data_IF_291142979816
#
_entry.id   IF_291142979816
#
_cell.length_a   1.000
_cell.length_b   1.000
_cell.length_c   1.000
_cell.angle_alpha   90.00
_cell.angle_beta   90.00
_cell.angle_gamma   90.00
#
_symmetry.space_group_name_H-M   'P 1'
#
loop_
_entity.id
_entity.type
_entity.pdbx_description
1 polymer ?
#
# COMPACT_ATOMS: atom_id res chain seq x y z
N UNK A 1 47.90 55.58 -5.23
CA UNK A 1 47.32 54.72 -6.45
C UNK A 1 48.08 53.35 -6.45
N UNK A 2 47.08 52.14 -5.93
CA UNK A 2 46.41 51.16 -6.84
C UNK A 2 46.70 51.23 -8.01
N UNK A 3 47.02 49.69 -8.46
CA UNK A 3 46.54 48.53 -7.74
C UNK A 3 47.53 47.18 -8.66
N UNK A 4 48.35 46.80 -7.47
CA UNK A 4 48.48 45.50 -8.50
C UNK A 4 47.89 44.12 -8.46
N UNK A 5 47.30 44.23 -9.46
CA UNK A 5 46.68 42.77 -10.01
C UNK A 5 46.64 41.05 -9.50
N UNK A 6 46.21 40.94 -8.11
CA UNK A 6 46.69 39.43 -7.17
C UNK A 6 45.05 38.72 -7.66
N UNK A 7 45.04 38.26 -8.63
CA UNK A 7 44.35 37.25 -9.01
C UNK A 7 44.23 36.07 -7.98
N UNK A 8 42.91 35.35 -7.27
CA UNK A 8 42.98 34.25 -6.70
C UNK A 8 42.61 33.24 -7.37
N UNK A 9 43.35 31.66 -7.19
CA UNK A 9 42.95 30.77 -7.81
C UNK A 9 41.57 30.29 -7.20
N UNK A 10 40.81 30.34 -8.48
CA UNK A 10 39.76 28.99 -7.87
C UNK A 10 39.87 27.84 -7.87
N UNK A 11 39.55 27.11 -6.23
CA UNK A 11 39.57 26.25 -6.04
C UNK A 11 38.97 25.09 -6.72
N UNK A 12 38.54 24.26 -7.79
CA UNK A 12 37.84 23.23 -8.12
C UNK A 12 37.22 22.61 -6.95
N UNK A 13 36.05 22.46 -7.01
CA UNK A 13 35.27 21.76 -6.14
C UNK A 13 34.85 20.30 -6.96
N UNK A 14 35.59 19.22 -6.70
CA UNK A 14 35.38 18.48 -7.68
C UNK A 14 33.49 17.54 -6.31
N UNK A 15 33.18 18.36 -7.52
CA UNK A 15 31.80 17.18 -7.19
C UNK A 15 32.02 15.96 -7.59
N UNK A 16 31.03 15.33 -6.56
CA UNK A 16 31.12 13.78 -6.48
C UNK A 16 30.04 13.30 -7.18
N UNK A 17 30.62 12.15 -8.87
CA UNK A 17 30.07 11.96 -9.47
C UNK A 17 29.13 11.06 -9.08
N UNK A 18 27.95 11.27 -9.52
CA UNK A 18 26.12 10.82 -9.19
C UNK A 18 26.47 9.32 -9.52
N UNK A 19 26.61 8.58 -9.07
CA UNK A 19 26.16 7.15 -10.39
C UNK A 19 24.87 7.47 -10.87
N UNK A 20 24.87 7.92 -12.23
CA UNK A 20 24.00 8.07 -13.18
C UNK A 20 23.00 5.85 -12.85
N UNK A 21 21.98 6.23 -12.63
CA UNK A 21 21.33 4.86 -12.37
C UNK A 21 21.39 3.99 -13.20
N UNK A 22 22.05 2.72 -13.84
CA UNK A 22 22.10 2.01 -14.93
C UNK A 22 20.10 1.99 -15.61
N UNK A 23 20.43 2.19 -16.94
CA UNK A 23 19.15 2.00 -17.58
C UNK A 23 18.62 0.88 -17.42
N UNK A 24 18.90 -0.05 -16.79
CA UNK A 24 18.12 -1.35 -16.60
C UNK A 24 17.22 -1.27 -15.01
N UNK A 25 18.17 -0.41 -14.32
CA UNK A 25 17.25 -0.50 -12.67
C UNK A 25 16.24 0.54 -12.72
N UNK A 26 16.13 1.57 -14.16
CA UNK A 26 14.85 2.23 -14.34
C UNK A 26 14.01 1.62 -14.73
N UNK A 27 14.18 0.47 -15.76
CA UNK A 27 13.27 -0.47 -15.96
C UNK A 27 11.92 -1.27 -15.12
N UNK A 28 13.31 -1.81 -13.86
CA UNK A 28 12.55 -2.31 -12.84
C UNK A 28 11.61 -1.64 -12.02
N UNK A 29 10.01 -1.45 -12.11
CA UNK A 29 9.27 -0.39 -11.38
C UNK A 29 9.56 -0.89 -10.01
N UNK A 30 9.40 0.57 -9.35
CA UNK A 30 9.71 -0.56 -7.66
C UNK A 30 8.55 -0.78 -7.28
N UNK A 31 8.61 -1.56 -6.39
CA UNK A 31 6.50 -2.32 -5.51
C UNK A 31 6.37 -1.23 -5.03
N UNK A 32 4.90 -0.75 -5.24
CA UNK A 32 4.28 0.82 -4.36
C UNK A 32 3.31 0.03 -3.63
N UNK A 33 3.07 0.03 -2.64
CA UNK A 33 1.89 -0.22 -1.75
C UNK A 33 0.71 0.61 -1.49
N UNK A 34 -0.26 0.25 -2.14
CA UNK A 34 -1.32 0.99 -1.82
C UNK A 34 -2.13 0.29 -0.65
N UNK A 35 -3.00 1.22 0.18
CA UNK A 35 -3.58 1.66 1.96
C UNK A 35 -4.59 2.31 1.33
N UNK A 36 -6.02 1.15 1.52
CA UNK A 36 -7.56 1.70 1.63
C UNK A 36 -7.01 2.29 3.36
N UNK A 37 -6.96 3.44 3.61
CA UNK A 37 -6.53 4.16 5.09
C UNK A 37 -7.81 4.45 5.91
N UNK A 38 -9.16 4.31 5.30
CA UNK A 38 -10.00 4.75 6.24
C UNK A 38 -10.41 3.68 7.44
N UNK A 39 -10.51 2.94 7.17
CA UNK A 39 -10.57 1.67 8.57
C UNK A 39 -9.23 0.85 8.72
N UNK A 40 -7.73 1.00 8.39
CA UNK A 40 -6.69 0.14 8.61
C UNK A 40 -6.16 0.54 10.05
N UNK A 41 -6.40 -1.11 10.81
CA UNK A 41 -5.65 -0.65 11.66
C UNK A 41 -3.62 -1.11 11.86
N UNK A 42 -3.57 -0.92 11.17
CA UNK A 42 -2.20 -1.47 11.04
C UNK A 42 -1.15 -0.69 9.85
N UNK A 43 -1.18 0.78 9.67
CA UNK A 43 -0.63 1.80 9.35
C UNK A 43 0.46 1.57 9.95
N UNK A 44 1.22 1.59 10.69
CA UNK A 44 2.38 2.02 11.41
C UNK A 44 3.03 0.38 11.24
N UNK A 45 2.33 -1.09 11.13
CA UNK A 45 3.10 -1.88 11.04
C UNK A 45 3.53 -1.97 8.78
N UNK A 46 2.81 -1.42 8.62
CA UNK A 46 2.74 -0.79 6.83
C UNK A 46 3.82 0.19 6.59
N UNK A 47 4.03 0.87 7.64
CA UNK A 47 4.85 2.36 7.22
C UNK A 47 6.64 1.59 7.94
N UNK A 48 6.34 1.07 8.77
CA UNK A 48 8.17 -0.03 9.42
C UNK A 48 8.52 -0.95 8.01
N UNK A 49 7.66 -1.80 7.00
CA UNK A 49 7.73 -2.61 6.29
C UNK A 49 8.30 -1.78 5.05
N UNK A 50 7.73 -0.50 4.72
CA UNK A 50 7.83 0.16 3.44
C UNK A 50 9.48 0.75 4.17
N UNK A 51 9.47 1.51 4.99
CA UNK A 51 11.17 1.90 5.36
C UNK A 51 11.66 0.96 5.17
N UNK A 52 11.93 -0.71 5.69
CA UNK A 52 12.68 -1.71 5.26
C UNK A 52 13.17 -1.79 4.02
N UNK A 53 12.02 -2.20 2.97
CA UNK A 53 12.01 -2.65 1.60
C UNK A 53 12.56 -1.17 0.89
N UNK A 54 12.42 0.35 1.68
CA UNK A 54 12.66 1.09 1.02
C UNK A 54 11.65 1.62 -0.66
N UNK A 55 10.26 1.18 -0.10
CA UNK A 55 9.64 1.21 -1.11
C UNK A 55 8.24 2.30 -0.94
N UNK A 56 8.02 3.29 -1.76
CA UNK A 56 6.53 3.90 -1.47
C UNK A 56 5.36 3.09 -1.20
N UNK A 57 4.62 3.93 -0.19
CA UNK A 57 3.48 3.35 0.25
C UNK A 57 2.39 4.79 0.03
N UNK A 58 1.51 4.49 -0.74
CA UNK A 58 -0.08 5.71 -0.92
C UNK A 58 -0.74 5.31 -0.10
N UNK A 59 -1.32 5.81 1.02
CA UNK A 59 -2.38 5.72 2.47
C UNK A 59 -3.70 6.80 1.30
N UNK A 60 -4.40 5.69 0.92
CA UNK A 60 -5.59 6.88 0.30
C UNK A 60 -6.62 6.81 1.21
N UNK A 61 -7.35 7.89 1.07
CA UNK A 61 -8.18 8.28 2.30
C UNK A 61 -9.14 9.51 1.84
N UNK A 62 -10.00 9.75 1.97
CA UNK A 62 -11.42 10.39 1.75
C UNK A 62 -11.01 11.69 2.96
N UNK A 63 -10.78 11.57 3.93
CA UNK A 63 -10.75 12.30 4.74
C UNK A 63 -10.34 12.02 6.02
N UNK A 64 -9.67 12.84 7.22
CA UNK A 64 -9.72 12.37 8.41
C UNK A 64 -8.39 11.69 9.43
N UNK A 65 -7.53 11.94 8.31
CA UNK A 65 -5.73 10.89 8.87
C UNK A 65 -5.09 12.36 8.78
N UNK A 66 -4.02 11.82 10.09
CA UNK A 66 -2.80 12.86 9.77
C UNK A 66 -2.11 12.10 8.92
N UNK A 67 -1.03 13.32 8.78
CA UNK A 67 0.01 13.19 7.51
C UNK A 67 1.19 11.95 8.11
N UNK A 68 1.58 10.89 7.74
CA UNK A 68 2.44 10.25 8.03
C UNK A 68 3.65 11.19 8.17
N UNK A 69 4.77 10.66 9.37
CA UNK A 69 6.33 11.47 9.32
C UNK A 69 7.17 10.56 8.46
N UNK A 70 7.27 9.46 8.00
CA UNK A 70 8.25 8.71 6.89
C UNK A 70 7.79 9.11 5.28
N UNK A 71 9.00 9.47 4.72
CA UNK A 71 9.92 10.25 3.51
C UNK A 71 8.68 8.85 3.11
N UNK A 72 8.72 7.69 3.19
CA UNK A 72 8.09 6.84 2.45
C UNK A 72 7.13 6.58 2.09
N UNK A 73 5.97 7.17 2.66
CA UNK A 73 4.56 7.46 3.12
C UNK A 73 4.05 8.38 2.47
N UNK A 74 3.86 8.91 1.47
CA UNK A 74 2.21 9.52 0.60
C UNK A 74 1.40 9.39 1.38
N UNK A 75 0.75 10.06 1.83
CA UNK A 75 -1.25 10.68 2.44
C UNK A 75 -1.40 11.24 1.11
N UNK A 76 -2.83 10.68 0.06
CA UNK A 76 -3.62 10.90 -0.84
C UNK A 76 -5.10 11.25 -0.24
N UNK A 77 -5.57 12.09 -0.25
CA UNK A 77 -6.71 12.46 0.20
C UNK A 77 -7.70 13.06 -1.25
N UNK A 78 -8.78 11.97 -1.06
CA UNK A 78 -9.36 11.82 -2.46
C UNK A 78 -10.57 12.67 -2.19
N UNK A 79 -11.64 13.24 -2.88
CA UNK A 79 -12.23 13.95 -2.68
C UNK A 79 -13.58 12.36 -1.27
N UNK A 80 -14.02 13.55 -0.81
CA UNK A 80 -15.58 12.82 -0.31
C UNK A 80 -16.90 12.14 -0.80
N UNK A 81 -16.76 11.03 -1.04
CA UNK A 81 -17.67 10.06 -1.91
C UNK A 81 -17.39 8.46 -1.76
N UNK A 82 -18.82 7.97 -1.82
CA UNK A 82 -19.27 6.72 -2.01
C UNK A 82 -17.42 5.84 -2.49
N UNK A 83 -17.01 4.72 -2.02
CA UNK A 83 -15.85 4.20 -2.85
C UNK A 83 -14.77 5.61 -3.85
N UNK A 84 -14.68 6.41 -3.17
CA UNK A 84 -13.55 7.19 -3.92
C UNK A 84 -12.39 6.87 -4.13
N UNK A 85 -11.82 6.70 -2.73
CA UNK A 85 -10.26 6.15 -2.72
C UNK A 85 -9.96 4.69 -3.05
N UNK A 86 -11.38 3.47 -2.95
CA UNK A 86 -11.04 2.44 -3.81
C UNK A 86 -10.71 2.83 -5.39
N UNK A 87 -11.72 3.59 -6.05
CA UNK A 87 -11.71 3.81 -7.47
C UNK A 87 -10.06 4.45 -7.52
N UNK A 88 -9.65 5.58 -6.91
CA UNK A 88 -8.43 5.99 -7.36
C UNK A 88 -7.51 5.41 -7.16
N UNK A 89 -7.71 3.78 -5.94
CA UNK A 89 -5.90 2.54 -6.06
C UNK A 89 -6.82 2.01 -7.63
N UNK A 90 -7.53 1.54 -7.97
CA UNK A 90 -7.74 0.45 -8.70
C UNK A 90 -7.80 1.00 -10.17
N UNK A 91 -7.36 2.55 -10.46
CA UNK A 91 -7.10 3.33 -11.46
C UNK A 91 -5.50 3.29 -11.55
N UNK A 92 -4.92 3.06 -10.33
CA UNK A 92 -3.39 3.61 -10.64
C UNK A 92 -2.76 2.02 -10.72
N UNK A 93 -3.43 1.04 -9.81
CA UNK A 93 -2.55 -0.16 -8.93
C UNK A 93 -2.53 -1.39 -10.40
N UNK A 94 -1.01 -1.87 -10.30
CA UNK A 94 -1.13 -3.07 -10.77
C UNK A 94 0.18 -3.82 -11.17
N UNK A 95 0.67 -5.10 -11.71
CA UNK A 95 1.24 -5.82 -11.82
C UNK A 95 2.65 -5.56 -11.00
N UNK A 96 3.34 -6.45 -9.94
CA UNK A 96 3.98 -5.85 -8.90
C UNK A 96 3.45 -5.38 -8.07
N UNK A 97 2.28 -4.53 -7.91
CA UNK A 97 1.96 -3.59 -6.50
C UNK A 97 1.39 -4.18 -5.91
N UNK A 98 1.63 -3.52 -4.51
CA UNK A 98 0.16 -4.72 -3.19
C UNK A 98 -0.88 -3.46 -3.01
N UNK A 99 -1.88 -4.15 -2.46
CA UNK A 99 -3.08 -3.47 -2.12
C UNK A 99 -3.01 -4.00 -1.01
N UNK A 100 -3.37 -3.12 0.61
CA UNK A 100 -3.55 -3.45 1.83
C UNK A 100 -5.15 -2.68 2.17
N UNK A 101 -6.13 -4.11 1.65
CA UNK A 101 -7.93 -3.34 1.91
C UNK A 101 -8.92 -4.53 2.92
N UNK A 102 -9.58 -3.65 3.17
CA UNK A 102 -10.69 -5.02 4.14
C UNK A 102 -11.72 -5.19 3.00
N UNK A 103 -11.76 -4.21 2.00
CA UNK A 103 -13.12 -4.69 0.84
C UNK A 103 -12.44 -5.51 -0.38
N UNK A 104 -13.39 -6.82 -0.40
CA UNK A 104 -13.79 -7.59 -1.23
C UNK A 104 -13.80 -7.23 -2.47
N UNK A 105 -14.66 -6.04 -3.15
CA UNK A 105 -14.64 -5.65 -4.22
C UNK A 105 -13.29 -4.80 -4.80
N UNK A 106 -12.71 -3.97 -3.63
CA UNK A 106 -11.48 -3.62 -4.02
C UNK A 106 -10.51 -4.29 -4.63
N UNK A 107 -10.23 -5.59 -3.86
CA UNK A 107 -8.92 -6.79 -3.50
C UNK A 107 -9.15 -7.37 -4.82
N UNK A 108 -10.34 -7.40 -5.69
CA UNK A 108 -10.84 -8.18 -6.61
C UNK A 108 -10.55 -7.34 -7.79
N UNK A 109 -11.00 -6.27 -7.73
CA UNK A 109 -10.43 -5.21 -8.90
C UNK A 109 -8.68 -5.49 -9.19
N UNK A 110 -7.84 -4.90 -7.92
CA UNK A 110 -6.55 -5.14 -7.71
C UNK A 110 -5.93 -6.65 -8.00
N UNK A 111 -6.68 -7.64 -7.86
CA UNK A 111 -5.79 -8.90 -8.10
C UNK A 111 -5.88 -9.14 -10.11
N UNK A 112 -7.38 -8.47 -9.85
CA UNK A 112 -7.94 -8.30 -11.90
C UNK A 112 -6.21 -7.64 -12.84
N UNK A 113 -6.54 -6.67 -11.61
CA UNK A 113 -4.80 -5.28 -12.16
C UNK A 113 -3.94 -6.12 -12.47
N UNK A 114 -3.43 -7.25 -11.83
CA UNK A 114 -2.11 -8.30 -11.85
C UNK A 114 -1.38 -7.97 -10.53
N UNK A 115 -2.38 -7.00 -9.19
CA UNK A 115 -1.38 -7.12 -8.25
C UNK A 115 -1.25 -7.88 -7.46
N UNK A 116 -0.89 -7.87 -5.98
CA UNK A 116 -1.68 -8.98 -4.93
C UNK A 116 -2.64 -7.48 -3.86
N UNK A 117 -3.19 -8.51 -3.13
CA UNK A 117 -3.85 -8.19 -2.47
C UNK A 117 -3.84 -8.59 -0.86
N UNK A 118 -3.93 -7.94 0.03
CA UNK A 118 -4.27 -8.52 1.76
C UNK A 118 -5.09 -7.53 2.44
N UNK A 119 -5.45 -8.58 3.49
CA UNK A 119 -6.18 -7.78 4.61
C UNK A 119 -4.92 -7.45 5.74
N UNK A 120 -5.83 -6.76 6.59
CA UNK A 120 -5.05 -6.40 7.80
C UNK A 120 -5.20 -7.00 8.55
N UNK A 121 -5.50 -8.57 8.61
CA UNK A 121 -4.95 -9.74 9.33
C UNK A 121 -4.46 -10.81 8.27
N UNK A 122 -3.54 -10.25 7.72
CA UNK A 122 -2.24 -11.19 6.68
C UNK A 122 -2.93 -11.63 5.73
N UNK A 123 -4.18 -11.94 5.53
CA UNK A 123 -4.56 -12.80 4.55
C UNK A 123 -4.37 -12.18 3.32
N UNK A 124 -3.70 -12.84 1.95
CA UNK A 124 -3.84 -12.80 0.71
C UNK A 124 -4.77 -12.84 0.33
N UNK A 125 -5.38 -12.15 -0.61
CA UNK A 125 -6.75 -12.33 -1.24
C UNK A 125 -6.37 -13.22 -2.63
N UNK A 126 -6.90 -14.18 -3.22
CA UNK A 126 -6.87 -15.00 -4.50
C UNK A 126 -8.15 -14.75 -5.24
N UNK A 127 -7.80 -15.42 -6.24
CA UNK A 127 -9.49 -15.19 -6.91
C UNK A 127 -10.45 -16.06 -6.77
N UNK A 128 -9.79 -17.54 -5.99
CA UNK A 128 -10.84 -18.53 -5.61
C UNK A 128 -11.32 -17.78 -3.86
N UNK A 129 -10.07 -17.12 -2.90
CA UNK A 129 -10.62 -17.17 -1.73
C UNK A 129 -11.71 -15.37 -2.24
N UNK A 130 -11.56 -14.71 -3.09
CA UNK A 130 -12.24 -13.20 -3.31
C UNK A 130 -13.59 -14.17 -3.41
N UNK A 131 -13.57 -15.07 -4.01
CA UNK A 131 -14.88 -15.74 -4.86
C UNK A 131 -16.10 -16.08 -3.91
N UNK A 132 -15.19 -17.16 -2.65
CA UNK A 132 -15.51 -17.39 -1.37
C UNK A 132 -15.90 -16.71 -0.70
N UNK A 133 -15.27 -15.54 -0.48
CA UNK A 133 -15.78 -14.59 0.24
C UNK A 133 -16.80 -13.65 0.32
N UNK A 134 -16.89 -13.70 -1.20
CA UNK A 134 -17.98 -12.96 -1.72
C UNK A 134 -19.40 -13.50 -1.75
N UNK A 135 -19.38 -14.78 -1.81
CA UNK A 135 -20.32 -15.89 -2.01
C UNK A 135 -21.05 -15.78 -0.39
N UNK A 136 -20.08 -15.88 0.37
CA UNK A 136 -20.56 -15.70 2.06
C UNK A 136 -21.47 -14.57 2.34
N UNK A 137 -20.40 -13.08 1.79
CA UNK A 137 -20.81 -11.63 1.97
C UNK A 137 -22.59 -11.76 1.99
N UNK A 138 -22.74 -12.69 0.89
CA UNK A 138 -24.41 -12.48 -0.15
C UNK A 138 -25.14 -13.08 0.66
N UNK A 139 -24.98 -14.51 0.97
CA UNK A 139 -25.46 -15.01 1.78
C UNK A 139 -25.72 -14.48 3.43
N UNK A 140 -24.82 -14.19 3.77
CA UNK A 140 -25.22 -13.21 5.08
C UNK A 140 -26.28 -12.34 4.78
N UNK A 141 -26.08 -11.54 3.77
CA UNK A 141 -26.83 -10.16 3.50
C UNK A 141 -28.05 -10.49 3.44
N UNK A 142 -28.70 -11.68 2.51
CA UNK A 142 -30.00 -12.46 2.32
C UNK A 142 -30.56 -13.07 3.53
N UNK A 143 -29.68 -13.50 4.45
CA UNK A 143 -30.29 -14.18 5.67
C UNK A 143 -30.56 -13.23 6.53
N UNK A 144 -29.78 -12.09 6.70
CA UNK A 144 -30.33 -10.23 7.30
C UNK A 144 -31.79 -10.28 6.84
N UNK A 145 -31.39 -9.94 5.37
CA UNK A 145 -33.17 -9.51 5.03
C UNK A 145 -34.17 -10.33 4.98
N UNK A 146 -34.03 -11.42 5.19
CA UNK A 146 -35.05 -12.50 5.52
C UNK A 146 -35.59 -12.98 6.86
N UNK A 147 -35.13 -12.17 7.63
CA UNK A 147 -35.14 -11.69 9.26
C UNK A 147 -34.86 -13.16 9.48
N UNK A 148 -34.17 -14.07 9.02
CA UNK A 148 -33.05 -15.25 9.94
C UNK A 148 -32.25 -15.11 10.77
N UNK A 149 -31.77 -13.99 10.61
CA UNK A 149 -30.70 -13.31 11.76
C UNK A 149 -30.98 -12.66 12.52
N UNK A 150 -31.04 -12.46 14.02
CA UNK A 150 -30.89 -11.45 14.53
C UNK A 150 -29.47 -11.27 14.67
N UNK A 151 -28.68 -10.10 14.97
CA UNK A 151 -27.64 -9.23 14.80
C UNK A 151 -26.75 -10.08 15.93
N UNK A 152 -26.15 -11.42 15.78
CA UNK A 152 -25.18 -11.94 16.55
C UNK A 152 -23.74 -11.26 15.51
N UNK A 153 -23.18 -10.26 15.84
CA UNK A 153 -22.23 -10.27 14.30
C UNK A 153 -20.77 -9.69 14.56
N UNK A 154 -20.11 -9.15 15.87
CA UNK A 154 -19.38 -8.33 16.16
C UNK A 154 -18.13 -9.48 15.67
N UNK A 155 -17.48 -9.29 14.61
CA UNK A 155 -16.12 -9.55 14.35
C UNK A 155 -15.14 -9.69 15.54
N UNK A 156 -14.23 -10.97 15.34
CA UNK A 156 -13.57 -10.92 16.59
C UNK A 156 -12.47 -9.77 16.47
N UNK A 157 -12.21 -9.35 17.35
CA UNK A 157 -11.63 -7.54 17.96
C UNK A 157 -9.96 -8.53 17.30
N UNK A 158 -9.27 -7.16 17.04
CA UNK A 158 -8.04 -6.84 16.18
C UNK A 158 -7.30 -6.89 17.38
N UNK A 159 -6.51 -7.73 17.44
CA UNK A 159 -5.51 -8.56 18.13
C UNK A 159 -3.59 -8.54 17.79
N UNK A 160 -3.15 -7.85 18.73
CA UNK A 160 -1.68 -8.34 18.52
C UNK A 160 -1.03 -9.30 17.51
N UNK A 161 -1.90 -10.96 17.71
CA UNK A 161 -1.32 -11.84 17.09
C UNK A 161 -2.14 -11.38 15.42
N UNK A 162 -3.38 -10.47 15.12
CA UNK A 162 -2.95 -10.27 13.84
C UNK A 162 -2.38 -9.27 13.09
N UNK A 163 -1.48 -8.45 14.12
CA UNK A 163 -0.40 -7.79 13.79
C UNK A 163 0.24 -8.57 13.27
N UNK A 164 1.14 -9.52 13.46
CA UNK A 164 1.96 -10.81 14.06
C UNK A 164 1.69 -10.89 12.28
N UNK A 165 0.50 -11.58 12.07
CA UNK A 165 0.32 -12.36 11.13
C UNK A 165 0.12 -11.29 9.60
N UNK A 166 -0.37 -10.04 10.01
CA UNK A 166 0.11 -9.22 8.39
C UNK A 166 1.17 -8.81 8.74
N UNK A 167 2.00 -9.03 9.22
CA UNK A 167 3.61 -8.72 9.32
C UNK A 167 3.97 -9.33 8.07
N UNK A 168 4.04 -10.51 8.90
CA UNK A 168 4.01 -12.05 7.68
C UNK A 168 3.55 -11.75 6.57
N UNK A 169 2.21 -12.06 6.49
CA UNK A 169 1.86 -11.86 5.29
C UNK A 169 1.79 -10.94 4.28
N UNK A 170 2.09 -9.76 4.60
CA UNK A 170 3.10 -8.77 3.86
C UNK A 170 4.49 -8.70 3.67
N UNK A 171 5.44 -9.54 4.09
CA UNK A 171 6.69 -9.66 3.64
C UNK A 171 7.11 -10.76 3.09
N UNK A 172 5.71 -11.92 3.20
CA UNK A 172 5.87 -13.12 2.13
C UNK A 172 5.40 -12.11 0.38
N UNK A 173 4.42 -11.48 0.26
CA UNK A 173 3.82 -10.70 -0.71
C UNK A 173 5.10 -9.90 -1.29
N UNK A 174 6.35 -9.15 -0.66
CA UNK A 174 7.17 -8.60 -0.88
C UNK A 174 8.29 -9.24 -1.60
N UNK A 175 8.80 -11.09 -1.03
CA UNK A 175 9.29 -12.08 -1.39
C UNK A 175 8.69 -12.65 -2.81
N UNK A 176 7.25 -13.16 -2.84
CA UNK A 176 7.03 -13.63 -3.91
C UNK A 176 7.51 -12.51 -5.51
N UNK A 177 7.05 -11.22 -5.22
CA UNK A 177 6.68 -10.19 -5.90
C UNK A 177 8.43 -10.14 -6.89
N UNK A 178 9.66 -10.44 -5.45
CA UNK A 178 11.24 -10.39 -5.79
C UNK A 178 11.16 -11.71 -6.32
N UNK A 179 10.85 -12.79 -6.38
CA UNK A 179 11.00 -13.94 -6.83
C UNK A 179 10.70 -14.01 -8.35
N UNK A 180 9.36 -13.54 -8.77
CA UNK A 180 8.79 -13.47 -9.89
C UNK A 180 9.54 -12.14 -10.57
N UNK A 181 10.90 -11.48 -10.36
CA UNK A 181 11.03 -10.21 -10.94
C UNK A 181 12.48 -10.60 -11.47
#
# INVERSE_FOLDING_TARGET
MCVRCCRPRAAGTRSPRGRSPNSRDAARRAVTVYVDADACPVKDEIIRVAERHRTEIKLVTDGGLMRPRSPWAELVIVPEGPDAADDWIAERIGPGDICVTADIPLADRCVKAGARAIDHRGEAFTAESIGAKLATRNLMTDLRSAGQMDAAGGGRAFSSRDRSDFLQGLERLFQEIRRGR
#
